data_IF_354397635974
#
_entry.id   IF_354397635974
#
_cell.length_a   1.000
_cell.length_b   1.000
_cell.length_c   1.000
_cell.angle_alpha   90.00
_cell.angle_beta   90.00
_cell.angle_gamma   90.00
#
_symmetry.space_group_name_H-M   'P 1'
#
loop_
_entity.id
_entity.type
_entity.pdbx_description
1 polymer ?
#
# COMPACT_ATOMS: atom_id res chain seq x y z
N UNK A 1 10.18 -6.38 2.73
CA UNK A 1 10.46 -4.92 1.82
C UNK A 1 9.27 -4.97 0.59
N UNK A 2 8.41 -4.08 0.98
CA UNK A 2 7.40 -4.08 -0.24
C UNK A 2 7.96 -3.35 -2.02
N UNK A 3 6.99 -3.43 -2.94
CA UNK A 3 7.49 -3.20 -4.59
C UNK A 3 7.77 -1.82 -4.41
N UNK A 4 7.02 -0.98 -3.58
CA UNK A 4 7.71 0.70 -3.67
C UNK A 4 9.41 1.00 -3.10
N UNK A 5 9.58 0.00 -1.77
CA UNK A 5 10.87 -0.18 -1.03
C UNK A 5 11.74 -0.58 -1.93
N UNK A 6 11.53 -1.88 -2.74
CA UNK A 6 12.85 -2.73 -3.09
C UNK A 6 12.77 -1.62 -4.50
N UNK A 7 11.95 -1.41 -5.23
CA UNK A 7 12.20 0.38 -6.32
C UNK A 7 13.53 1.21 -5.60
N UNK A 8 13.31 1.40 -4.24
CA UNK A 8 13.89 2.74 -3.93
C UNK A 8 15.45 1.86 -3.64
N UNK A 9 15.76 0.50 -2.86
CA UNK A 9 16.83 -0.22 -2.74
C UNK A 9 17.21 -0.15 -3.72
N UNK A 10 16.93 -0.80 -4.99
CA UNK A 10 17.16 -1.16 -6.27
C UNK A 10 18.13 0.25 -7.00
N UNK A 11 17.64 1.45 -6.97
CA UNK A 11 18.45 2.56 -7.22
C UNK A 11 19.28 3.00 -6.13
N UNK A 12 19.08 2.90 -5.02
CA UNK A 12 19.87 3.05 -4.17
C UNK A 12 21.18 2.29 -4.01
N UNK A 13 20.94 1.46 -4.51
CA UNK A 13 22.45 0.60 -4.57
C UNK A 13 23.28 1.04 -5.64
N UNK A 14 22.43 1.30 -6.89
CA UNK A 14 23.33 2.22 -8.36
C UNK A 14 23.81 3.24 -7.86
N UNK A 15 23.25 4.09 -6.75
CA UNK A 15 24.07 5.23 -6.56
C UNK A 15 24.12 5.38 -5.30
N UNK A 16 25.02 4.34 -4.07
CA UNK A 16 25.73 4.09 -3.32
C UNK A 16 26.37 5.25 -3.10
N UNK A 17 27.61 5.42 -4.03
CA UNK A 17 28.54 6.99 -4.06
C UNK A 17 29.66 6.20 -3.19
N UNK A 18 30.36 7.23 -2.17
CA UNK A 18 30.77 7.11 -1.02
C UNK A 18 30.33 6.23 0.53
N UNK A 19 30.77 5.56 0.01
CA UNK A 19 30.43 4.44 1.38
C UNK A 19 30.76 5.20 2.88
N UNK A 20 31.47 6.30 3.16
CA UNK A 20 31.39 6.85 4.21
C UNK A 20 30.07 7.55 4.57
N UNK A 21 29.22 8.01 3.52
CA UNK A 21 27.78 8.56 3.70
C UNK A 21 26.82 7.72 4.01
N UNK A 22 26.10 7.74 4.50
CA UNK A 22 24.69 6.61 4.97
C UNK A 22 23.35 7.23 4.25
N UNK A 23 23.67 6.01 3.31
CA UNK A 23 22.17 5.76 2.17
C UNK A 23 21.06 5.30 3.17
N UNK A 24 20.15 6.29 3.06
CA UNK A 24 18.97 5.53 3.72
C UNK A 24 17.43 5.74 2.40
N UNK A 25 17.46 4.58 3.03
CA UNK A 25 15.84 4.07 1.73
C UNK A 25 14.25 4.21 2.53
N UNK A 26 13.55 5.23 2.06
CA UNK A 26 12.42 5.10 2.43
C UNK A 26 11.30 4.20 2.19
N UNK A 27 11.05 3.18 3.64
CA UNK A 27 10.09 2.13 3.70
C UNK A 27 9.06 2.69 3.68
N UNK A 28 8.32 2.92 2.50
CA UNK A 28 6.65 3.80 2.11
C UNK A 28 5.35 2.43 2.07
N UNK A 29 5.88 1.76 2.40
CA UNK A 29 4.69 0.90 2.58
C UNK A 29 5.15 -0.35 3.15
N UNK A 30 3.85 -1.20 3.75
CA UNK A 30 4.37 -2.63 4.36
C UNK A 30 4.01 -3.61 3.30
N UNK A 31 5.20 -4.69 3.23
CA UNK A 31 5.05 -5.97 2.31
C UNK A 31 3.33 -6.47 2.41
N UNK A 32 2.47 -6.36 3.66
CA UNK A 32 1.03 -6.76 3.52
C UNK A 32 0.45 -5.94 2.36
N UNK A 33 0.31 -4.54 2.30
CA UNK A 33 -0.37 -3.76 1.53
C UNK A 33 -0.10 -4.55 -0.06
N UNK A 34 0.66 -5.02 -0.20
CA UNK A 34 0.79 -5.45 -2.12
C UNK A 34 1.91 -7.28 -1.76
N UNK A 35 0.71 -7.93 -1.01
CA UNK A 35 1.02 -9.53 -1.02
C UNK A 35 1.08 -10.36 -1.85
N UNK A 36 0.16 -10.11 -3.40
CA UNK A 36 0.27 -10.90 -4.49
C UNK A 36 2.09 -11.09 -5.06
N UNK A 37 2.43 -9.88 -4.66
CA UNK A 37 4.14 -9.52 -5.83
C UNK A 37 4.83 -10.05 -4.51
N UNK A 38 4.90 -10.13 -3.37
CA UNK A 38 5.60 -10.68 -2.44
C UNK A 38 5.47 -12.34 -2.48
N UNK A 39 4.10 -13.07 -2.26
CA UNK A 39 4.05 -14.51 -3.19
C UNK A 39 4.67 -14.72 -4.41
N UNK A 40 4.68 -14.18 -5.42
CA UNK A 40 5.33 -14.38 -6.45
C UNK A 40 6.82 -13.83 -6.40
N UNK A 41 7.55 -13.05 -5.94
CA UNK A 41 8.81 -12.94 -5.26
C UNK A 41 9.48 -14.13 -4.46
N UNK A 42 8.86 -14.28 -3.47
CA UNK A 42 9.07 -15.75 -2.30
C UNK A 42 8.66 -17.04 -2.33
N UNK A 43 7.67 -17.05 -2.84
CA UNK A 43 6.83 -18.10 -2.70
C UNK A 43 5.93 -18.32 -1.40
N UNK A 44 5.40 -17.05 -0.84
CA UNK A 44 4.93 -17.22 0.64
C UNK A 44 4.64 -15.79 0.66
N UNK A 45 3.25 -15.49 1.41
CA UNK A 45 2.53 -14.69 1.72
C UNK A 45 3.45 -13.68 2.94
N UNK A 46 3.55 -12.18 2.75
CA UNK A 46 3.94 -11.28 4.23
C UNK A 46 3.17 -11.66 4.91
N UNK A 47 4.21 -11.52 6.49
CA UNK A 47 3.44 -11.52 7.78
C UNK A 47 1.92 -10.75 7.77
N UNK A 48 1.16 -10.89 8.42
CA UNK A 48 0.24 -10.33 8.77
C UNK A 48 0.27 -9.75 10.20
N UNK A 49 0.52 -8.76 10.36
CA UNK A 49 0.84 -7.47 11.32
C UNK A 49 -1.06 -8.08 12.64
N UNK A 50 -0.88 -8.59 14.01
CA UNK A 50 -1.59 -9.12 14.54
C UNK A 50 -3.01 -8.27 14.39
N UNK A 51 -2.86 -6.83 14.40
CA UNK A 51 -3.76 -6.00 14.49
C UNK A 51 -4.86 -6.06 13.38
N UNK A 52 -4.32 -6.33 12.15
CA UNK A 52 -4.96 -6.27 11.08
C UNK A 52 -6.04 -8.08 10.72
N UNK A 53 -5.49 -8.97 11.59
CA UNK A 53 -5.69 -10.22 11.21
C UNK A 53 -7.55 -10.32 11.26
N UNK A 54 -8.43 -10.48 10.22
CA UNK A 54 -9.32 -10.67 10.02
C UNK A 54 -10.05 -9.37 9.35
N UNK A 55 -9.13 -8.51 9.10
CA UNK A 55 -10.03 -7.22 8.74
C UNK A 55 -10.76 -7.46 7.28
N UNK A 56 -10.11 -8.12 6.41
CA UNK A 56 -10.72 -8.74 5.22
C UNK A 56 -11.77 -9.35 5.46
N UNK A 57 -12.44 -10.01 6.51
CA UNK A 57 -13.79 -10.72 6.72
C UNK A 57 -15.00 -9.38 7.58
N UNK A 58 -14.18 -8.26 7.96
CA UNK A 58 -15.23 -7.67 8.52
C UNK A 58 -16.38 -7.31 7.45
N UNK A 59 -17.70 -6.98 7.62
CA UNK A 59 -18.66 -5.75 6.59
C UNK A 59 -17.65 -4.88 6.05
N UNK A 60 -18.06 -4.40 5.02
CA UNK A 60 -17.41 -3.41 4.02
C UNK A 60 -19.13 -2.43 4.38
N UNK A 61 -18.93 -0.65 4.80
CA UNK A 61 -20.11 -0.02 4.33
C UNK A 61 -19.35 0.61 3.27
N UNK A 62 -20.37 0.48 2.13
CA UNK A 62 -19.55 1.35 0.72
C UNK A 62 -20.86 1.55 -0.34
N UNK A 63 -20.61 2.61 -0.82
CA UNK A 63 -22.30 2.94 -2.23
C UNK A 63 -21.70 2.92 -3.47
N UNK A 64 -21.86 2.30 -4.02
CA UNK A 64 -21.85 1.95 -5.59
C UNK A 64 -21.95 3.33 -6.38
N UNK A 65 -21.44 3.78 -7.03
CA UNK A 65 -21.82 5.18 -8.11
C UNK A 65 -21.01 4.95 -9.20
N UNK A 66 -21.59 5.43 -10.54
CA UNK A 66 -21.05 5.86 -11.86
C UNK A 66 -19.96 6.83 -11.33
N UNK A 67 -19.20 7.27 -12.30
CA UNK A 67 -18.16 8.07 -12.58
C UNK A 67 -19.13 9.28 -12.58
N UNK A 68 -20.10 10.22 -11.78
CA UNK A 68 -20.35 11.09 -12.74
C UNK A 68 -20.41 12.09 -11.50
N UNK A 69 -20.09 13.39 -11.72
CA UNK A 69 -19.64 14.62 -10.73
C UNK A 69 -20.89 15.06 -10.08
N UNK A 70 -22.29 15.22 -10.60
CA UNK A 70 -23.33 15.69 -9.93
C UNK A 70 -24.00 14.31 -8.82
N UNK A 71 -24.01 13.45 -9.35
CA UNK A 71 -24.19 11.93 -8.48
C UNK A 71 -23.50 12.02 -6.96
N UNK A 72 -21.88 12.46 -7.04
CA UNK A 72 -21.61 12.48 -6.18
C UNK A 72 -21.16 13.60 -5.31
N UNK A 73 -21.36 14.69 -5.47
CA UNK A 73 -21.92 15.91 -4.86
C UNK A 73 -23.30 15.61 -4.50
N UNK A 74 -24.42 15.39 -4.83
CA UNK A 74 -25.39 14.98 -4.16
C UNK A 74 -25.38 14.24 -3.15
N UNK A 75 -24.65 12.90 -3.19
CA UNK A 75 -24.36 12.33 -2.02
C UNK A 75 -23.74 12.79 -1.00
N UNK A 76 -22.85 13.29 -1.03
CA UNK A 76 -22.05 14.58 -0.08
C UNK A 76 -23.30 15.43 1.03
N UNK A 77 -23.97 15.79 -0.03
CA UNK A 77 -24.34 16.85 0.53
C UNK A 77 -26.22 15.69 1.44
N UNK A 78 -26.46 15.17 0.73
CA UNK A 78 -27.21 14.20 1.42
C UNK A 78 -26.78 13.68 2.94
N UNK A 79 -25.63 13.14 3.05
CA UNK A 79 -24.85 12.45 3.97
C UNK A 79 -24.19 13.47 5.18
N UNK A 80 -23.47 14.46 4.64
CA UNK A 80 -22.94 15.39 5.69
C UNK A 80 -23.19 16.77 5.66
N UNK A 81 -24.00 17.27 5.56
CA UNK A 81 -24.90 18.30 6.01
C UNK A 81 -26.35 17.90 7.16
#
# INVERSE_FOLDING_TARGET
IDTHTADGVKVAREHRGNSAVPMIVLETALPIKFADTIVEALGHPPECPAKFVGIENLPRRVQVMAADVAQVKAYIEQHCM
#
